data_IF_533967403467
#
_entry.id   IF_533967403467
#
_cell.length_a   1.000
_cell.length_b   1.000
_cell.length_c   1.000
_cell.angle_alpha   90.00
_cell.angle_beta   90.00
_cell.angle_gamma   90.00
#
_symmetry.space_group_name_H-M   'P 1'
#
loop_
_entity.id
_entity.type
_entity.pdbx_description
1 polymer ?
#
# COMPACT_ATOMS: atom_id res chain seq x y z
N UNK A 1 13.97 -13.22 23.64
CA UNK A 1 14.33 -11.57 23.34
C UNK A 1 13.98 -11.70 21.77
N UNK A 2 13.66 -11.76 20.63
CA UNK A 2 13.91 -11.64 19.37
C UNK A 2 12.38 -10.91 18.64
N UNK A 3 11.21 -10.94 19.25
CA UNK A 3 10.10 -10.41 18.43
C UNK A 3 9.79 -9.08 17.78
N UNK A 4 10.69 -8.08 18.18
CA UNK A 4 10.53 -6.58 17.83
C UNK A 4 11.09 -6.65 16.50
N UNK A 5 11.29 -6.83 15.32
CA UNK A 5 12.34 -7.35 14.21
C UNK A 5 11.60 -7.47 13.31
N UNK A 6 10.01 -7.64 13.07
CA UNK A 6 9.40 -7.93 12.28
C UNK A 6 7.91 -6.78 12.43
N UNK A 7 7.27 -6.49 11.26
CA UNK A 7 5.84 -5.76 10.85
C UNK A 7 4.84 -6.73 10.89
N UNK A 8 4.13 -6.36 11.82
CA UNK A 8 3.24 -7.19 11.59
C UNK A 8 1.77 -6.26 11.46
N UNK A 9 0.35 -6.40 10.16
CA UNK A 9 -0.63 -5.57 10.46
C UNK A 9 -1.78 -6.69 10.26
N UNK A 10 -2.60 -6.31 11.45
CA UNK A 10 -3.91 -7.43 11.56
C UNK A 10 -5.49 -6.50 11.16
N UNK A 11 -6.12 -7.06 10.48
CA UNK A 11 -7.67 -6.67 10.58
C UNK A 11 -8.74 -7.86 11.32
N UNK A 12 -9.04 -7.28 12.17
CA UNK A 12 -10.01 -7.99 12.27
C UNK A 12 -9.61 -9.36 13.64
N UNK A 13 -8.45 -8.68 13.67
CA UNK A 13 -7.66 -9.59 14.22
C UNK A 13 -7.18 -11.04 13.40
N UNK A 14 -7.18 -10.52 11.81
CA UNK A 14 -6.39 -11.60 11.23
C UNK A 14 -5.83 -11.14 10.73
N UNK A 15 -4.34 -11.64 10.96
CA UNK A 15 -2.38 -10.98 10.54
C UNK A 15 -3.20 -10.83 9.09
N UNK A 16 -3.34 -9.84 8.33
CA UNK A 16 -3.16 -9.62 7.09
C UNK A 16 -1.74 -9.22 6.33
N UNK A 17 -0.60 -8.57 7.06
CA UNK A 17 0.84 -8.40 6.95
C UNK A 17 1.77 -9.08 7.94
N UNK A 18 2.57 -10.09 7.21
CA UNK A 18 4.17 -10.19 7.88
C UNK A 18 5.09 -9.88 7.19
N UNK A 19 5.72 -8.96 7.65
CA UNK A 19 7.22 -8.26 6.98
C UNK A 19 8.36 -9.06 8.38
N UNK A 20 9.32 -10.07 7.33
CA UNK A 20 10.24 -10.36 8.02
C UNK A 20 11.19 -8.77 7.02
N UNK A 21 11.80 -8.05 7.19
CA UNK A 21 12.69 -7.45 6.06
C UNK A 21 14.25 -8.63 6.05
N UNK A 22 14.74 -9.26 6.77
CA UNK A 22 16.00 -10.00 6.76
C UNK A 22 16.80 -8.96 7.54
N UNK A 23 18.46 -9.66 7.04
CA UNK A 23 19.69 -9.14 7.63
C UNK A 23 19.71 -7.87 6.57
N UNK A 24 19.02 -7.66 5.63
CA UNK A 24 19.61 -6.65 4.94
C UNK A 24 18.46 -5.19 5.21
N UNK A 25 17.62 -5.32 5.98
CA UNK A 25 16.52 -4.21 6.19
C UNK A 25 15.40 -4.06 4.91
N UNK A 26 14.65 -3.12 5.72
CA UNK A 26 13.33 -2.76 4.70
C UNK A 26 13.66 -2.51 2.94
N UNK A 27 14.97 -1.58 3.25
CA UNK A 27 15.55 -0.52 1.67
C UNK A 27 16.17 -2.00 0.44
N UNK A 28 16.33 -3.12 1.19
CA UNK A 28 16.70 -4.43 0.34
C UNK A 28 15.50 -5.00 0.44
N UNK A 29 14.70 -5.14 1.45
CA UNK A 29 13.18 -5.95 1.20
C UNK A 29 12.31 -5.37 0.14
N UNK A 30 12.69 -3.93 -0.32
CA UNK A 30 11.82 -3.45 -0.44
C UNK A 30 12.04 -3.03 -2.66
N UNK A 31 13.55 -3.77 -2.13
CA UNK A 31 14.29 -3.33 -3.87
C UNK A 31 14.09 -2.03 -4.33
N UNK A 32 15.06 -1.48 -3.10
CA UNK A 32 15.12 0.21 -3.61
C UNK A 32 16.47 -0.11 -3.90
N UNK A 33 16.92 0.92 -4.91
CA UNK A 33 18.23 0.79 -5.22
C UNK A 33 19.24 2.27 -4.79
N UNK A 34 20.48 2.19 -4.87
CA UNK A 34 21.34 3.46 -4.76
C UNK A 34 21.58 3.17 -3.07
N UNK A 35 21.75 4.70 -2.81
CA UNK A 35 22.40 4.87 -1.05
C UNK A 35 21.29 4.80 -0.55
N UNK A 36 21.34 3.88 0.97
CA UNK A 36 20.17 3.84 1.86
C UNK A 36 20.00 5.04 2.53
N UNK A 37 19.07 5.73 2.32
CA UNK A 37 18.61 6.66 2.80
C UNK A 37 17.72 6.67 4.15
N UNK A 38 17.36 5.23 4.22
CA UNK A 38 16.68 5.15 5.53
C UNK A 38 17.58 4.95 6.80
N UNK A 39 18.43 5.02 6.80
CA UNK A 39 19.66 4.13 7.71
C UNK A 39 19.67 2.76 8.20
N UNK A 40 20.72 2.63 8.76
CA UNK A 40 21.31 1.20 9.26
C UNK A 40 20.67 -0.08 9.54
N UNK A 41 20.03 0.68 10.29
CA UNK A 41 18.98 -0.27 11.27
C UNK A 41 18.12 -1.10 10.98
N UNK A 42 18.15 -2.35 10.84
CA UNK A 42 17.11 -3.30 10.35
C UNK A 42 15.83 -3.03 10.26
N UNK A 43 14.94 -1.69 10.96
CA UNK A 43 14.12 -1.96 11.30
C UNK A 43 13.51 -0.04 10.57
N UNK A 44 14.41 0.28 9.85
CA UNK A 44 14.15 1.68 9.44
C UNK A 44 13.90 1.43 8.29
N UNK A 45 12.48 2.71 7.66
CA UNK A 45 12.35 3.68 8.47
C UNK A 45 11.39 3.79 9.98
N UNK A 46 10.96 2.78 9.89
CA UNK A 46 9.74 1.92 11.20
C UNK A 46 10.59 2.30 12.87
N UNK A 47 11.94 2.39 12.73
CA UNK A 47 12.57 2.92 14.38
C UNK A 47 12.70 4.17 14.77
N UNK A 48 12.14 4.87 13.91
CA UNK A 48 11.51 6.54 14.30
C UNK A 48 10.15 6.43 14.40
N UNK A 49 10.19 7.81 14.95
CA UNK A 49 8.63 8.45 15.01
C UNK A 49 8.02 8.84 13.26
N UNK A 50 6.92 7.75 13.46
CA UNK A 50 5.94 8.04 11.71
C UNK A 50 4.74 8.24 11.77
N UNK A 51 4.34 8.65 10.56
CA UNK A 51 2.76 8.78 10.51
C UNK A 51 2.18 7.55 10.10
N UNK A 52 1.04 7.26 10.65
CA UNK A 52 0.00 6.64 9.88
C UNK A 52 -0.35 7.65 8.70
N UNK A 53 -0.69 6.99 7.64
CA UNK A 53 -1.31 7.73 6.58
C UNK A 53 -2.38 6.32 6.11
N UNK A 54 -3.54 6.46 6.34
CA UNK A 54 -4.79 5.92 5.64
C UNK A 54 -5.01 6.82 4.26
N UNK A 55 -5.86 5.61 3.14
CA UNK A 55 -6.02 6.39 2.01
C UNK A 55 -6.89 5.07 1.11
N UNK A 56 -7.70 5.61 0.36
CA UNK A 56 -8.24 5.12 -0.84
C UNK A 56 -7.77 5.88 -1.60
N UNK A 57 -6.95 4.61 -2.65
CA UNK A 57 -6.56 5.07 -4.02
C UNK A 57 -7.12 4.25 -5.42
N UNK A 58 -6.82 5.27 -6.56
CA UNK A 58 -7.12 5.13 -7.75
C UNK A 58 -6.08 5.35 -8.76
N UNK A 59 -5.88 5.26 -9.52
CA UNK A 59 -5.09 5.58 -10.59
C UNK A 59 -3.35 5.96 -11.01
N UNK A 60 -3.12 5.03 -10.17
CA UNK A 60 -1.52 4.70 -9.78
C UNK A 60 -1.00 4.05 -10.98
N UNK A 61 0.40 4.41 -11.54
CA UNK A 61 0.90 3.89 -12.09
C UNK A 61 2.66 3.38 -12.02
N UNK A 62 2.61 3.63 -10.48
CA UNK A 62 3.45 2.81 -10.12
C UNK A 62 4.04 1.56 -9.83
N UNK A 63 2.88 0.40 -10.60
CA UNK A 63 3.08 -0.73 -10.38
C UNK A 63 2.44 -1.40 -8.84
N UNK A 64 1.90 -0.47 -8.64
CA UNK A 64 0.95 -1.10 -7.17
C UNK A 64 -0.14 -1.56 -7.55
N UNK A 65 -0.92 -1.26 -8.87
CA UNK A 65 -2.06 -2.11 -9.25
C UNK A 65 -1.46 -2.75 -10.87
N UNK A 66 -1.34 -3.75 -10.78
CA UNK A 66 -0.99 -4.85 -12.10
C UNK A 66 -1.80 -4.40 -13.18
N UNK A 67 -1.07 -4.45 -14.50
CA UNK A 67 -2.34 -4.06 -15.40
C UNK A 67 -2.90 -5.65 -15.98
N UNK A 68 -2.89 -6.52 -15.58
CA UNK A 68 -3.63 -7.65 -15.62
C UNK A 68 -4.56 -8.22 -14.41
N UNK A 69 -5.16 -6.84 -13.33
CA UNK A 69 -5.69 -6.87 -12.71
C UNK A 69 -7.28 -6.83 -12.93
N UNK A 70 -7.99 -7.49 -12.29
CA UNK A 70 -9.64 -7.02 -12.60
C UNK A 70 -10.30 -7.48 -11.23
N UNK A 71 -11.27 -6.31 -10.67
CA UNK A 71 -11.68 -6.29 -9.03
C UNK A 71 -13.60 -6.48 -10.01
N UNK A 72 -13.87 -7.20 -10.66
CA UNK A 72 -15.41 -7.40 -11.44
C UNK A 72 -15.10 -6.20 -12.71
N UNK A 73 -14.07 -5.42 -12.85
CA UNK A 73 -13.95 -4.24 -13.71
C UNK A 73 -12.62 -4.85 -13.89
N UNK A 74 -12.01 -4.83 -15.04
CA UNK A 74 -10.69 -4.45 -15.66
C UNK A 74 -9.91 -3.44 -15.92
N UNK A 75 -9.00 -3.45 -15.12
CA UNK A 75 -8.26 -2.18 -14.63
C UNK A 75 -8.38 -1.23 -16.34
N UNK A 76 -8.76 -0.20 -16.02
CA UNK A 76 -8.63 0.71 -17.38
C UNK A 76 -7.45 1.42 -17.70
N UNK A 77 -6.65 1.48 -16.89
CA UNK A 77 -5.31 2.45 -17.70
C UNK A 77 -3.84 1.26 -17.09
N UNK A 78 -3.18 1.73 -18.43
CA UNK A 78 -1.59 0.88 -18.41
C UNK A 78 -0.85 1.47 -17.50
N UNK A 79 0.35 0.97 -16.76
CA UNK A 79 1.39 1.65 -15.99
C UNK A 79 2.41 2.26 -16.97
N UNK A 80 2.25 1.84 -18.39
CA UNK A 80 2.89 2.23 -19.12
C UNK A 80 2.37 3.42 -20.36
N UNK A 81 1.21 3.80 -19.87
CA UNK A 81 0.81 4.52 -20.58
C UNK A 81 0.78 5.95 -20.27
N UNK A 82 1.05 6.84 -21.40
CA UNK A 82 1.54 7.99 -21.25
C UNK A 82 0.40 9.28 -20.90
N UNK A 83 -0.81 8.34 -20.87
CA UNK A 83 -1.98 9.20 -20.91
C UNK A 83 -2.94 8.02 -20.03
N UNK A 84 -2.23 7.52 -19.04
CA UNK A 84 -3.14 6.76 -18.07
C UNK A 84 -4.16 7.18 -16.98
N UNK A 85 -3.82 8.67 -17.11
CA UNK A 85 -5.18 9.79 -16.28
C UNK A 85 -6.22 9.90 -17.68
N UNK A 86 -6.32 10.25 -18.49
CA UNK A 86 -6.84 10.29 -19.95
C UNK A 86 -7.99 8.96 -20.16
N UNK A 87 -6.92 7.33 -19.96
CA UNK A 87 -7.36 5.90 -20.22
C UNK A 87 -8.40 6.17 -19.18
N UNK A 88 -8.32 6.26 -17.84
CA UNK A 88 -9.18 6.21 -16.70
C UNK A 88 -10.13 6.89 -16.94
N UNK A 89 -10.21 7.83 -16.96
CA UNK A 89 -11.41 9.35 -17.21
C UNK A 89 -12.11 8.39 -17.97
N UNK A 90 -11.90 8.15 -19.64
CA UNK A 90 -12.48 7.42 -20.51
C UNK A 90 -13.46 6.14 -20.13
N UNK A 91 -12.94 5.55 -19.14
CA UNK A 91 -14.09 4.81 -18.99
C UNK A 91 -14.54 4.81 -17.76
N UNK A 92 -14.69 6.17 -17.14
CA UNK A 92 -15.84 6.42 -16.17
C UNK A 92 -16.95 5.61 -16.27
N UNK A 93 -17.49 5.52 -17.14
CA UNK A 93 -18.84 4.75 -17.19
C UNK A 93 -18.59 3.71 -16.41
N UNK A 94 -17.90 2.91 -16.98
CA UNK A 94 -17.65 1.75 -16.26
C UNK A 94 -17.10 1.14 -14.61
N UNK A 95 -16.27 2.35 -14.29
CA UNK A 95 -16.00 2.62 -12.64
C UNK A 95 -16.87 3.48 -11.71
N UNK A 96 -17.30 4.15 -12.10
CA UNK A 96 -18.15 5.60 -11.69
C UNK A 96 -19.37 4.87 -11.00
N UNK A 97 -19.95 3.86 -12.00
CA UNK A 97 -21.39 3.15 -10.74
C UNK A 97 -21.04 2.41 -10.38
N UNK A 98 -19.66 1.81 -9.81
CA UNK A 98 -19.32 0.92 -8.82
C UNK A 98 -19.09 1.89 -7.34
N UNK A 99 -19.11 3.24 -7.38
CA UNK A 99 -18.61 3.91 -6.44
C UNK A 99 -19.99 4.67 -6.02
N UNK A 100 -20.69 3.88 -4.84
CA UNK A 100 -22.07 4.15 -4.44
C UNK A 100 -22.14 3.71 -2.84
N UNK A 101 -22.23 5.20 -2.12
CA UNK A 101 -22.10 5.14 -0.55
C UNK A 101 -21.22 4.46 -0.34
N UNK A 102 -21.69 3.86 1.47
CA UNK A 102 -20.57 3.85 2.13
C UNK A 102 -19.76 2.40 1.94
N UNK A 103 -20.30 1.27 0.64
CA UNK A 103 -19.38 0.32 0.14
C UNK A 103 -18.47 0.51 -0.13
N UNK A 104 -17.78 1.57 -0.76
CA UNK A 104 -17.09 1.88 -1.26
C UNK A 104 -15.88 3.39 -0.84
N UNK A 105 -16.22 3.84 0.74
CA UNK A 105 -15.56 3.94 1.71
C UNK A 105 -14.78 4.11 2.77
N UNK A 106 -13.88 4.49 2.76
CA UNK A 106 -12.70 4.46 3.97
C UNK A 106 -13.57 4.49 4.98
N UNK A 107 -14.68 3.37 5.68
CA UNK A 107 -14.98 3.76 7.12
C UNK A 107 -14.09 3.40 7.97
N UNK A 108 -13.96 4.56 9.24
CA UNK A 108 -12.81 3.91 10.39
C UNK A 108 -13.61 4.34 11.63
N UNK A 109 -13.69 3.17 12.91
CA UNK A 109 -14.53 3.44 13.53
C UNK A 109 -12.95 3.93 14.53
N UNK A 110 -12.15 3.30 14.99
CA UNK A 110 -11.25 3.92 16.07
C UNK A 110 -10.00 3.42 15.06
N UNK A 111 -8.61 4.38 15.82
CA UNK A 111 -7.24 4.17 15.49
C UNK A 111 -6.86 3.97 17.09
N UNK A 112 -6.27 3.09 17.22
CA UNK A 112 -5.55 3.11 18.43
C UNK A 112 -4.01 2.41 18.40
N UNK A 113 -2.93 3.20 18.80
CA UNK A 113 -1.29 3.45 18.68
C UNK A 113 -1.20 2.86 20.50
N UNK A 114 -0.63 0.95 20.21
CA UNK A 114 -0.62 0.48 21.83
C UNK A 114 1.29 0.58 21.91
N UNK A 115 2.06 0.63 23.03
CA UNK A 115 3.41 0.48 23.19
C UNK A 115 3.00 -0.78 24.51
N UNK A 116 3.82 -2.00 23.78
CA UNK A 116 3.85 -2.97 25.08
C UNK A 116 4.53 -2.83 26.32
#
# INVERSE_FOLDING_TARGET
>A
MADFLVNRTYVDNQRILYVDPGSGGFWKYGGFSGGNIWGSSKMAPFDQNFYLILNVAVGGTSGFFPDDVNYGVKKPWKNNSPRAAEDFWNAHSQWLPTWQGDNVALLIDYVEFRSL
#
